data_IF_996717573558
#
_entry.id   IF_996717573558
#
_cell.length_a   1.000
_cell.length_b   1.000
_cell.length_c   1.000
_cell.angle_alpha   90.00
_cell.angle_beta   90.00
_cell.angle_gamma   90.00
#
_symmetry.space_group_name_H-M   'P 1'
#
loop_
_entity.id
_entity.type
_entity.pdbx_description
1 polymer ?
#
# COMPACT_ATOMS: atom_id res chain seq x y z
N UNK A 1 -1.78 0.98 33.73
CA UNK A 1 -2.75 1.93 32.95
C UNK A 1 -1.50 2.91 31.91
N UNK A 2 -0.63 3.46 32.38
CA UNK A 2 -0.07 4.35 31.82
C UNK A 2 1.03 4.20 30.83
N UNK A 3 1.67 2.55 30.75
CA UNK A 3 2.02 2.13 29.87
C UNK A 3 2.16 1.98 28.53
N UNK A 4 0.08 1.50 28.74
CA UNK A 4 -0.37 1.33 27.30
C UNK A 4 -1.03 2.41 26.38
N UNK A 5 -0.73 3.74 26.90
CA UNK A 5 -0.93 4.72 26.56
C UNK A 5 0.02 5.38 25.94
N UNK A 6 1.61 4.67 26.47
CA UNK A 6 2.68 5.01 26.05
C UNK A 6 3.04 4.48 24.61
N UNK A 7 2.82 2.97 24.63
CA UNK A 7 2.61 2.14 23.58
C UNK A 7 1.97 2.69 22.35
N UNK A 8 0.94 3.56 22.66
CA UNK A 8 0.00 3.97 21.45
C UNK A 8 0.86 5.13 20.74
N UNK A 9 0.75 5.95 21.92
CA UNK A 9 2.08 7.22 21.28
C UNK A 9 3.51 6.79 20.60
N UNK A 10 4.14 5.84 21.27
CA UNK A 10 5.59 5.31 20.53
C UNK A 10 4.75 4.80 19.34
N UNK A 11 3.73 3.85 18.72
CA UNK A 11 3.40 3.67 17.74
C UNK A 11 2.99 4.32 16.67
N UNK A 12 2.36 6.05 16.91
CA UNK A 12 1.98 6.93 16.30
C UNK A 12 3.01 7.25 16.16
N UNK A 13 4.08 7.90 16.34
CA UNK A 13 5.26 8.80 16.40
C UNK A 13 6.11 7.38 15.33
N UNK A 14 6.33 6.50 15.46
CA UNK A 14 7.19 5.54 14.78
C UNK A 14 6.33 6.01 13.46
N UNK A 15 4.68 5.77 13.16
CA UNK A 15 4.09 5.64 11.79
C UNK A 15 4.85 7.39 11.45
N UNK A 16 4.34 8.34 11.84
CA UNK A 16 4.68 9.92 11.30
C UNK A 16 6.43 9.75 11.26
N UNK A 17 7.31 9.15 11.96
CA UNK A 17 8.64 8.99 11.48
C UNK A 17 8.95 8.26 10.47
N UNK A 18 8.61 7.44 9.88
CA UNK A 18 8.19 6.66 8.68
C UNK A 18 7.64 7.31 7.99
N UNK A 19 6.85 8.03 8.16
CA UNK A 19 6.21 8.42 7.16
C UNK A 19 7.07 9.82 6.06
N UNK A 20 8.25 10.33 7.03
CA UNK A 20 8.97 11.74 7.10
C UNK A 20 10.08 11.34 6.36
N UNK A 21 10.25 9.64 5.85
CA UNK A 21 11.30 8.96 4.82
C UNK A 21 11.06 9.36 3.72
N UNK A 22 11.59 9.49 2.66
CA UNK A 22 11.54 10.23 1.65
C UNK A 22 10.94 9.21 0.68
N UNK A 23 11.41 7.87 0.72
CA UNK A 23 11.14 6.51 -0.23
C UNK A 23 10.14 6.04 0.72
N UNK A 24 9.62 5.95 2.04
CA UNK A 24 8.17 5.26 2.42
C UNK A 24 7.27 6.64 2.08
N UNK A 25 7.26 7.55 2.12
CA UNK A 25 6.30 8.99 1.46
C UNK A 25 6.40 8.87 0.04
N UNK A 26 7.11 8.54 -0.49
CA UNK A 26 6.83 7.76 -2.11
C UNK A 26 6.40 6.79 -2.44
N UNK A 27 6.41 5.97 -1.77
CA UNK A 27 5.65 4.11 -1.91
C UNK A 27 4.43 4.69 -1.35
N UNK A 28 3.95 5.31 -0.06
CA UNK A 28 2.65 5.94 0.41
C UNK A 28 1.86 7.08 -0.99
N UNK A 29 2.87 7.54 -1.47
CA UNK A 29 1.59 8.46 -2.36
C UNK A 29 1.41 7.84 -3.80
N UNK A 30 2.36 7.18 -4.10
CA UNK A 30 2.03 5.59 -5.32
C UNK A 30 0.90 4.87 -5.05
N UNK A 31 0.54 4.31 -4.20
CA UNK A 31 -0.43 4.11 -3.28
C UNK A 31 -2.01 4.85 -3.58
N UNK A 32 -1.92 5.75 -2.84
CA UNK A 32 -2.84 6.72 -2.93
C UNK A 32 -3.40 6.77 -4.43
N UNK A 33 -2.02 7.23 -5.07
CA UNK A 33 -2.33 7.78 -6.29
C UNK A 33 -3.10 6.15 -7.14
N UNK A 34 -2.49 5.14 -7.11
CA UNK A 34 -3.22 4.16 -7.71
C UNK A 34 -4.47 3.63 -7.04
N UNK A 35 -4.65 3.73 -5.80
CA UNK A 35 -5.92 3.44 -5.28
C UNK A 35 -7.04 4.84 -6.00
N UNK A 36 -6.50 6.06 -5.92
CA UNK A 36 -7.50 7.01 -6.66
C UNK A 36 -7.79 6.34 -8.03
N UNK A 37 -6.46 6.44 -9.14
CA UNK A 37 -7.10 6.04 -10.52
C UNK A 37 -8.07 4.95 -10.98
N UNK A 38 -7.47 4.37 -10.11
CA UNK A 38 -8.44 2.95 -10.14
C UNK A 38 -9.87 2.93 -9.75
N UNK A 39 -9.76 3.30 -8.61
CA UNK A 39 -11.24 4.18 -7.91
C UNK A 39 -12.11 5.06 -8.62
N UNK A 40 -11.46 5.84 -9.58
CA UNK A 40 -11.84 6.72 -10.87
C UNK A 40 -12.04 6.07 -12.00
N UNK A 41 -11.38 4.87 -12.22
CA UNK A 41 -11.71 3.70 -13.48
C UNK A 41 -12.78 3.22 -13.54
N UNK A 42 -13.06 2.25 -11.92
CA UNK A 42 -14.16 1.49 -11.52
C UNK A 42 -15.57 2.33 -11.61
N UNK A 43 -15.67 3.38 -11.11
CA UNK A 43 -16.73 3.83 -10.86
C UNK A 43 -17.15 4.64 -12.35
N UNK A 44 -16.36 5.13 -13.24
CA UNK A 44 -16.41 5.35 -14.52
C UNK A 44 -17.17 4.41 -15.51
N UNK A 45 -16.39 3.07 -15.21
CA UNK A 45 -16.62 2.16 -16.22
C UNK A 45 -17.98 0.62 -15.95
N UNK A 46 -17.70 0.80 -14.51
CA UNK A 46 -18.37 -0.43 -14.40
C UNK A 46 -19.76 0.49 -13.42
N UNK A 47 -19.89 1.59 -13.42
CA UNK A 47 -21.07 2.43 -13.22
C UNK A 47 -21.10 2.42 -11.33
N UNK A 48 -20.03 1.42 -10.52
CA UNK A 48 -20.35 1.51 -9.49
C UNK A 48 -20.19 2.73 -8.35
N UNK A 49 -20.77 2.60 -7.36
CA UNK A 49 -20.87 3.88 -6.45
C UNK A 49 -18.87 4.13 -5.87
N UNK A 50 -18.74 5.23 -5.37
CA UNK A 50 -17.09 5.60 -5.31
C UNK A 50 -16.96 4.56 -4.63
N UNK A 51 -17.54 3.93 -3.06
CA UNK A 51 -17.52 3.45 -2.04
C UNK A 51 -16.77 1.63 -2.46
N UNK A 52 -18.19 1.52 -4.05
CA UNK A 52 -18.17 0.17 -4.04
C UNK A 52 -16.41 -0.11 -5.17
N UNK A 53 -16.28 1.07 -6.21
CA UNK A 53 -14.91 1.26 -6.98
C UNK A 53 -13.73 0.92 -5.73
N UNK A 54 -14.04 2.00 -4.74
CA UNK A 54 -12.70 2.28 -3.35
C UNK A 54 -12.42 0.82 -2.92
N UNK A 55 -13.67 0.10 -2.80
CA UNK A 55 -13.52 -1.22 -1.87
C UNK A 55 -12.86 -2.46 -3.08
N UNK A 56 -13.07 -2.39 -4.48
CA UNK A 56 -13.11 -3.44 -5.37
C UNK A 56 -11.29 -3.26 -5.44
N UNK A 57 -11.13 -1.70 -5.60
CA UNK A 57 -10.14 -1.42 -6.17
C UNK A 57 -8.56 -1.62 -4.54
N UNK A 58 -9.23 -1.75 -3.16
CA UNK A 58 -8.61 -1.77 -2.53
C UNK A 58 -8.18 -3.68 -2.23
N UNK A 59 -9.52 -4.00 -2.27
CA UNK A 59 -9.28 -5.85 -2.21
C UNK A 59 -8.69 -6.51 -3.38
N UNK A 60 -8.50 -5.73 -4.31
CA UNK A 60 -7.73 -6.07 -5.36
C UNK A 60 -6.14 -5.99 -5.89
N UNK A 61 -6.08 -4.44 -5.28
CA UNK A 61 -4.97 -4.49 -4.52
C UNK A 61 -3.82 -5.18 -3.85
N UNK A 62 -5.06 -5.48 -2.51
CA UNK A 62 -4.38 -6.26 -1.50
C UNK A 62 -4.32 -7.76 -1.59
N UNK A 63 -4.84 -7.98 -2.73
CA UNK A 63 -4.54 -9.67 -3.29
C UNK A 63 -5.92 -10.66 -2.53
N UNK A 64 -7.33 -9.88 -1.56
CA UNK A 64 -8.09 -10.32 -1.21
C UNK A 64 -8.90 -10.96 -1.89
N UNK A 65 -9.29 -10.00 -3.01
CA UNK A 65 -10.25 -10.32 -3.92
C UNK A 65 -11.31 -11.31 -3.70
N UNK A 66 -12.67 -10.87 -2.71
CA UNK A 66 -13.48 -11.69 -2.18
C UNK A 66 -14.54 -12.11 -3.44
N UNK A 67 -14.44 -11.20 -4.79
CA UNK A 67 -15.20 -11.83 -5.80
C UNK A 67 -16.45 -11.34 -5.62
N UNK A 68 -17.29 -10.89 -4.63
CA UNK A 68 -18.28 -9.96 -5.18
C UNK A 68 -18.80 -8.99 -5.35
N UNK A 69 -17.73 -8.42 -6.08
CA UNK A 69 -17.50 -7.22 -7.15
C UNK A 69 -16.31 -7.71 -8.19
N UNK A 70 -16.78 -7.86 -9.11
CA UNK A 70 -16.13 -8.10 -10.24
C UNK A 70 -16.41 -7.23 -11.74
N UNK A 71 -15.15 -7.04 -12.48
CA UNK A 71 -15.56 -6.28 -13.63
C UNK A 71 -15.82 -7.17 -14.54
N UNK A 72 -17.19 -6.77 -15.05
CA UNK A 72 -18.61 -7.14 -16.14
C UNK A 72 -17.94 -6.94 -17.80
N UNK A 73 -17.04 -5.47 -17.90
CA UNK A 73 -16.75 -5.32 -19.30
C UNK A 73 -15.29 -5.82 -19.79
N UNK A 74 -15.41 -6.06 -20.92
CA UNK A 74 -13.96 -6.49 -21.59
C UNK A 74 -12.97 -6.26 -21.28
N UNK A 75 -12.74 -4.44 -21.83
CA UNK A 75 -11.88 -3.52 -21.35
C UNK A 75 -11.61 -3.29 -19.70
N UNK A 76 -12.91 -2.95 -18.48
CA UNK A 76 -12.04 -3.23 -17.03
C UNK A 76 -11.97 -4.85 -16.78
N UNK A 77 -12.06 -5.71 -17.82
CA UNK A 77 -11.31 -7.05 -17.52
C UNK A 77 -9.76 -6.64 -17.69
N UNK A 78 -9.22 -6.21 -18.79
CA UNK A 78 -7.99 -5.91 -19.35
C UNK A 78 -7.09 -4.79 -18.24
N UNK A 79 -8.05 -3.86 -17.89
CA UNK A 79 -7.29 -3.22 -17.09
C UNK A 79 -7.26 -3.93 -15.84
N UNK A 80 -7.78 -4.66 -15.16
CA UNK A 80 -8.15 -5.71 -14.08
C UNK A 80 -6.52 -5.97 -13.81
N UNK A 81 -6.47 -6.58 -15.20
CA UNK A 81 -5.14 -7.75 -15.63
C UNK A 81 -3.88 -6.44 -15.07
N UNK A 82 -3.54 -5.45 -15.77
CA UNK A 82 -2.68 -4.63 -16.03
C UNK A 82 -2.38 -4.14 -14.10
N UNK A 83 -3.82 -4.03 -13.77
CA UNK A 83 -3.81 -3.13 -12.62
C UNK A 83 -3.33 -4.07 -11.69
N UNK A 84 -3.54 -5.36 -11.42
CA UNK A 84 -2.73 -6.61 -10.45
C UNK A 84 -1.07 -6.21 -10.54
N UNK A 85 -0.54 -6.43 -11.98
CA UNK A 85 0.86 -6.36 -12.16
C UNK A 85 1.33 -5.15 -11.32
N UNK A 86 0.57 -3.62 -11.15
CA UNK A 86 1.20 -2.71 -10.48
C UNK A 86 1.07 -2.61 -9.09
N UNK A 87 -0.16 -3.24 -8.90
CA UNK A 87 0.23 -3.81 -7.11
C UNK A 87 0.44 -4.79 -6.72
N UNK A 88 1.48 -5.76 -7.68
CA UNK A 88 2.41 -6.41 -7.35
C UNK A 88 4.31 -5.66 -7.27
N UNK A 89 4.03 -4.97 -7.59
CA UNK A 89 5.38 -4.28 -8.24
C UNK A 89 5.47 -3.43 -6.86
N UNK A 90 4.36 -2.61 -6.13
CA UNK A 90 4.13 -1.79 -4.69
C UNK A 90 5.10 -2.74 -4.20
N UNK A 91 4.27 -4.01 -3.73
CA UNK A 91 4.31 -4.65 -2.90
C UNK A 91 5.82 -5.53 -2.77
N UNK A 92 6.29 -5.66 -3.69
CA UNK A 92 7.86 -5.57 -3.94
C UNK A 92 9.00 -4.79 -3.81
N UNK A 93 8.27 -3.40 -4.01
CA UNK A 93 9.28 -2.61 -3.60
C UNK A 93 9.05 -2.18 -2.22
N UNK A 94 8.00 -2.20 -1.20
CA UNK A 94 7.63 -2.33 -0.07
C UNK A 94 8.79 -3.55 1.24
N UNK A 95 8.53 -4.33 0.18
CA UNK A 95 9.72 -5.62 0.94
C UNK A 95 11.06 -5.11 0.77
N UNK A 96 11.84 -4.57 -0.55
CA UNK A 96 12.74 -4.29 -0.76
C UNK A 96 13.20 -3.04 0.36
N UNK A 97 12.46 -2.24 0.56
CA UNK A 97 12.76 -1.01 1.07
C UNK A 97 12.54 -1.58 2.87
N UNK A 98 11.99 -2.51 3.22
CA UNK A 98 12.30 -3.05 4.60
C UNK A 98 13.87 -4.01 4.84
N UNK A 99 13.83 -4.45 3.31
CA UNK A 99 14.77 -5.14 3.71
C UNK A 99 16.52 -4.66 3.42
N UNK A 100 16.66 -3.72 3.06
CA UNK A 100 17.32 -2.60 2.93
C UNK A 100 17.64 -1.91 4.08
N UNK A 101 16.30 -1.50 5.10
CA UNK A 101 16.35 -0.71 6.38
C UNK A 101 17.24 -1.91 7.11
N UNK A 102 16.31 -3.28 7.62
CA UNK A 102 16.97 -4.52 8.39
C UNK A 102 18.37 -4.41 7.87
N UNK A 103 18.56 -4.77 6.76
CA UNK A 103 20.48 -4.58 6.31
C UNK A 103 21.28 -3.44 6.93
N UNK A 104 20.67 -1.63 6.84
CA UNK A 104 21.62 -0.71 7.22
C UNK A 104 21.41 -0.97 8.93
N UNK A 105 20.34 -1.05 9.15
CA UNK A 105 20.68 -1.46 10.64
C UNK A 105 21.54 -2.66 11.66
N UNK A 106 21.74 -3.69 10.83
CA UNK A 106 22.40 -4.83 11.38
C UNK A 106 24.30 -4.38 11.09
N UNK A 107 24.25 -3.54 9.86
CA UNK A 107 25.60 -3.20 9.51
C UNK A 107 25.94 -1.72 10.76
N UNK A 108 25.27 -0.81 10.92
CA UNK A 108 25.43 0.31 11.46
C UNK A 108 25.69 -0.47 13.02
N UNK A 109 24.90 -1.01 13.70
CA UNK A 109 25.01 -1.99 15.07
C UNK A 109 26.50 -2.46 14.78
N UNK A 110 27.42 -3.53 14.16
CA UNK A 110 28.53 -3.86 14.54
C UNK A 110 29.27 -2.94 13.73
N UNK A 111 29.58 -1.58 13.40
CA UNK A 111 30.64 -0.55 13.40
C UNK A 111 30.66 0.20 14.70
N UNK A 112 29.36 0.25 15.64
CA UNK A 112 29.44 0.96 17.00
C UNK A 112 30.48 -0.01 17.81
N UNK A 113 30.73 -1.26 17.89
CA UNK A 113 31.44 -2.72 18.55
C UNK A 113 32.90 -2.69 17.93
N UNK A 114 33.28 -1.72 17.12
CA UNK A 114 34.59 -1.75 16.29
C UNK A 114 35.41 -0.31 16.94
#
# INVERSE_FOLDING_TARGET
>A
MPAFFLVFIRFYRAIRDGLKEPEFRALFMTVLVVLGTGTVYYHQAEGWSWVDALYFTVVTLTTIGYGDLHPTTPASKIFTIFFIFVGLGIISTFIVLLAERTTKATKNGKKTEQ
#
